data_IF_521987652149
#
_entry.id   IF_521987652149
#
_cell.length_a   1.000
_cell.length_b   1.000
_cell.length_c   1.000
_cell.angle_alpha   90.00
_cell.angle_beta   90.00
_cell.angle_gamma   90.00
#
_symmetry.space_group_name_H-M   'P 1'
#
loop_
_entity.id
_entity.type
_entity.pdbx_description
1 polymer ?
#
# COMPACT_ATOMS: atom_id res chain seq x y z
N UNK A 1 -30.52 -17.07 -9.53
CA UNK A 1 -30.50 -15.69 -9.42
C UNK A 1 -29.30 -15.57 -8.25
N UNK A 2 -27.91 -15.34 -8.61
CA UNK A 2 -26.72 -15.57 -7.58
C UNK A 2 -26.90 -14.28 -6.63
N UNK A 3 -27.02 -14.05 -5.38
CA UNK A 3 -26.89 -13.03 -4.68
C UNK A 3 -25.02 -12.73 -4.73
N UNK A 4 -24.90 -11.99 -5.53
CA UNK A 4 -23.14 -12.05 -5.78
C UNK A 4 -22.32 -11.01 -4.33
N UNK A 5 -22.42 -11.67 -3.38
CA UNK A 5 -22.52 -11.07 -2.18
C UNK A 5 -21.26 -9.33 -2.27
N UNK A 6 -22.06 -8.76 -1.70
CA UNK A 6 -20.96 -7.18 -1.91
C UNK A 6 -19.85 -7.66 -0.60
N UNK A 7 -18.99 -7.94 -1.35
CA UNK A 7 -17.52 -7.96 -0.23
C UNK A 7 -17.41 -6.50 0.69
N UNK A 8 -17.74 -6.67 1.60
CA UNK A 8 -17.79 -5.59 2.33
C UNK A 8 -16.38 -5.25 2.78
N UNK A 9 -16.12 -4.47 2.07
CA UNK A 9 -14.45 -3.69 2.00
C UNK A 9 -14.27 -3.52 3.76
N UNK A 10 -13.55 -3.48 4.73
CA UNK A 10 -13.30 -3.31 5.92
C UNK A 10 -12.50 -1.86 5.97
N UNK A 11 -12.39 -1.07 4.79
CA UNK A 11 -12.23 0.65 4.76
C UNK A 11 -13.67 0.98 3.97
N UNK A 12 -14.01 2.37 4.78
CA UNK A 12 -14.79 3.68 4.33
C UNK A 12 -13.93 4.30 3.72
N UNK A 13 -14.27 4.15 2.39
CA UNK A 13 -13.89 5.09 1.31
C UNK A 13 -15.35 5.00 -0.04
N UNK A 14 -14.87 6.19 -1.04
CA UNK A 14 -15.49 6.25 -1.69
C UNK A 14 -15.41 5.10 -3.19
N UNK A 15 -16.28 4.89 -3.74
CA UNK A 15 -16.12 4.03 -4.87
C UNK A 15 -14.99 4.23 -5.82
N UNK A 16 -14.45 5.38 -5.80
CA UNK A 16 -13.11 5.30 -6.60
C UNK A 16 -12.01 4.72 -6.24
N UNK A 17 -12.09 5.26 -4.83
CA UNK A 17 -10.98 4.69 -3.73
C UNK A 17 -10.57 3.14 -3.94
N UNK A 18 -12.24 2.58 -3.89
CA UNK A 18 -12.15 1.21 -3.89
C UNK A 18 -11.92 0.71 -5.54
N UNK A 19 -12.23 1.03 -6.58
CA UNK A 19 -11.58 0.90 -7.87
C UNK A 19 -10.32 0.70 -7.96
N UNK A 20 -9.86 1.57 -7.30
CA UNK A 20 -8.40 1.97 -7.91
C UNK A 20 -7.50 0.91 -7.01
N UNK A 21 -8.05 0.89 -5.76
CA UNK A 21 -7.27 -0.56 -4.87
C UNK A 21 -7.24 -1.78 -5.43
N UNK A 22 -8.94 -2.19 -5.87
CA UNK A 22 -9.21 -3.08 -6.60
C UNK A 22 -8.29 -3.58 -7.83
N UNK A 23 -7.74 -2.41 -8.84
CA UNK A 23 -7.20 -2.50 -9.73
C UNK A 23 -5.54 -2.44 -9.21
N UNK A 24 -5.41 -1.95 -8.34
CA UNK A 24 -3.51 -1.97 -8.19
C UNK A 24 -3.19 -3.20 -7.33
N UNK A 25 -4.76 -3.58 -6.41
CA UNK A 25 -4.28 -5.21 -5.73
C UNK A 25 -3.86 -6.39 -7.07
N UNK A 26 -5.05 -6.29 -7.73
CA UNK A 26 -5.04 -7.00 -8.81
C UNK A 26 -3.71 -7.08 -9.58
N UNK A 27 -3.26 -5.95 -9.56
CA UNK A 27 -1.88 -5.93 -10.60
C UNK A 27 -0.85 -6.33 -9.79
N UNK A 28 -0.36 -6.22 -8.29
CA UNK A 28 0.30 -6.81 -7.66
C UNK A 28 0.36 -8.25 -7.68
N UNK A 29 -0.45 -8.51 -7.55
CA UNK A 29 -1.16 -10.04 -7.18
C UNK A 29 -0.83 -10.67 -8.22
N UNK A 30 -1.53 -10.32 -9.28
CA UNK A 30 -1.10 -11.19 -11.24
C UNK A 30 0.57 -10.97 -11.47
N UNK A 31 1.71 -9.92 -10.92
CA UNK A 31 2.88 -9.79 -11.41
C UNK A 31 3.53 -10.94 -10.03
N UNK A 32 3.09 -10.89 -8.78
CA UNK A 32 3.54 -11.88 -7.62
C UNK A 32 3.49 -13.33 -8.23
N UNK A 33 2.44 -13.65 -9.04
CA UNK A 33 1.95 -15.03 -9.41
C UNK A 33 2.99 -15.44 -10.97
N UNK A 34 3.64 -14.26 -11.55
CA UNK A 34 4.50 -14.70 -12.89
C UNK A 34 5.57 -16.05 -12.54
N UNK A 35 5.97 -16.20 -13.31
CA UNK A 35 6.87 -17.56 -13.30
C UNK A 35 8.34 -16.43 -13.06
N UNK A 36 8.71 -15.58 -13.39
CA UNK A 36 9.07 -14.45 -13.07
C UNK A 36 9.45 -13.97 -12.08
N UNK A 37 8.97 -14.19 -11.11
CA UNK A 37 8.58 -13.76 -9.43
C UNK A 37 8.67 -15.19 -8.90
N UNK A 38 7.75 -16.21 -9.06
CA UNK A 38 7.61 -17.45 -8.52
C UNK A 38 9.06 -17.87 -8.32
N UNK A 39 10.08 -17.97 -9.70
CA UNK A 39 10.96 -18.54 -9.72
C UNK A 39 12.26 -17.53 -8.50
N UNK A 40 11.90 -16.27 -8.86
CA UNK A 40 12.90 -15.59 -7.83
C UNK A 40 12.70 -15.57 -6.59
N UNK A 41 12.01 -15.55 -5.50
CA UNK A 41 11.83 -15.89 -4.36
C UNK A 41 12.69 -16.92 -3.75
N UNK A 42 12.39 -18.52 -4.36
CA UNK A 42 13.33 -19.56 -4.12
C UNK A 42 14.59 -19.55 -3.96
N UNK A 43 14.96 -18.79 -5.34
CA UNK A 43 16.13 -18.50 -5.98
C UNK A 43 17.10 -17.86 -5.04
N UNK A 44 16.75 -16.57 -4.31
CA UNK A 44 16.90 -15.23 -3.38
C UNK A 44 17.13 -15.98 -2.18
N UNK A 45 16.24 -16.81 -1.55
CA UNK A 45 16.48 -17.54 0.05
C UNK A 45 17.06 -17.93 -0.22
N UNK A 46 17.49 -18.97 -1.30
CA UNK A 46 18.25 -20.08 -1.04
C UNK A 46 20.08 -19.66 -1.20
N UNK A 47 19.59 -18.74 -1.82
CA UNK A 47 21.12 -17.62 -1.89
C UNK A 47 21.35 -17.41 -0.36
N UNK A 48 20.37 -16.47 -0.01
CA UNK A 48 20.60 -15.94 1.30
C UNK A 48 20.90 -17.24 2.28
N UNK A 49 20.13 -18.17 3.06
CA UNK A 49 20.63 -19.44 3.73
C UNK A 49 21.52 -20.24 3.42
N UNK A 50 21.70 -20.96 2.53
CA UNK A 50 22.54 -22.01 2.07
C UNK A 50 24.17 -21.22 1.66
N UNK A 51 23.74 -20.28 0.86
CA UNK A 51 24.97 -19.99 0.18
C UNK A 51 25.30 -18.35 0.61
N UNK A 52 24.71 -17.77 1.44
CA UNK A 52 25.38 -16.64 2.39
C UNK A 52 25.74 -16.00 1.51
N UNK A 53 24.55 -15.88 0.40
CA UNK A 53 24.99 -14.50 -0.90
C UNK A 53 24.25 -12.96 -0.29
N UNK A 54 24.50 -12.12 -0.39
CA UNK A 54 24.45 -11.24 -0.40
C UNK A 54 23.60 -10.75 -1.41
N UNK A 55 22.79 -9.89 -0.94
CA UNK A 55 21.48 -9.40 -2.22
C UNK A 55 22.45 -8.53 -3.31
N UNK A 56 22.58 -9.29 -4.55
CA UNK A 56 22.57 -8.57 -5.63
C UNK A 56 22.24 -7.58 -5.97
N UNK A 57 22.90 -6.80 -6.96
CA UNK A 57 22.12 -5.59 -8.11
C UNK A 57 21.54 -6.38 -9.25
N UNK A 58 21.34 -7.25 -9.21
CA UNK A 58 20.85 -8.30 -10.41
C UNK A 58 19.55 -8.06 -10.14
N UNK A 59 19.49 -8.64 -8.62
CA UNK A 59 17.95 -8.44 -8.30
C UNK A 59 17.11 -7.00 -7.72
N UNK A 60 17.94 -6.22 -7.77
CA UNK A 60 17.61 -4.59 -7.42
C UNK A 60 17.11 -4.11 -9.05
N UNK A 61 17.86 -4.53 -9.64
CA UNK A 61 17.19 -4.43 -11.22
C UNK A 61 16.45 -5.37 -11.44
N UNK A 62 15.91 -6.69 -10.80
CA UNK A 62 14.46 -7.25 -10.78
C UNK A 62 13.46 -7.00 -10.67
N UNK A 63 13.31 -6.15 -9.34
CA UNK A 63 12.42 -6.18 -8.41
C UNK A 63 12.22 -4.13 -8.68
N UNK A 64 12.95 -3.77 -9.34
CA UNK A 64 12.99 -2.20 -9.86
C UNK A 64 11.50 -1.57 -10.29
N UNK A 65 11.35 -2.95 -11.36
CA UNK A 65 9.63 -2.59 -12.00
C UNK A 65 8.83 -3.39 -11.26
N UNK A 66 8.40 -3.40 -10.10
CA UNK A 66 7.67 -4.84 -9.52
C UNK A 66 6.89 -3.86 -8.33
N UNK A 67 6.29 -4.49 -7.84
CA UNK A 67 5.07 -4.27 -6.89
C UNK A 67 5.56 -5.02 -5.74
N UNK A 68 6.57 -4.28 -4.75
CA UNK A 68 6.36 -5.08 -3.30
C UNK A 68 5.24 -4.33 -2.25
N UNK A 69 4.59 -4.42 -2.71
CA UNK A 69 3.07 -4.14 -1.82
C UNK A 69 2.95 -4.87 -0.89
N UNK A 70 2.07 -4.88 0.35
CA UNK A 70 1.57 -5.40 1.11
C UNK A 70 0.05 -6.10 0.72
N UNK A 71 -0.31 -7.31 0.79
CA UNK A 71 -1.54 -7.69 0.24
C UNK A 71 -2.92 -6.99 0.89
N UNK A 72 -3.74 -7.17 0.10
CA UNK A 72 -4.75 -6.04 0.67
C UNK A 72 -5.66 -6.16 2.17
N UNK A 73 -5.60 -7.61 2.30
CA UNK A 73 -5.85 -7.76 3.97
C UNK A 73 -5.01 -7.10 5.01
N UNK A 74 -3.70 -7.57 4.92
CA UNK A 74 -2.63 -6.43 5.42
C UNK A 74 -2.75 -5.02 5.47
N UNK A 75 -3.03 -4.33 4.46
CA UNK A 75 -3.56 -3.33 4.05
C UNK A 75 -4.82 -2.34 5.12
N UNK A 76 -5.79 -3.27 4.71
CA UNK A 76 -6.98 -3.67 5.70
C UNK A 76 -6.65 -3.31 7.01
N UNK A 77 -6.01 -4.27 7.69
CA UNK A 77 -5.29 -4.67 8.79
C UNK A 77 -4.74 -3.11 9.99
N UNK A 78 -3.99 -2.66 8.83
CA UNK A 78 -3.26 -1.64 8.86
C UNK A 78 -3.80 -0.23 8.75
N UNK A 79 -5.26 0.49 8.19
CA UNK A 79 -6.37 1.24 8.03
C UNK A 79 -6.74 1.10 9.18
N UNK A 80 -7.68 -0.50 10.10
CA UNK A 80 -8.05 -0.12 11.07
C UNK A 80 -7.52 0.17 12.49
N UNK A 81 -6.32 -0.65 12.51
CA UNK A 81 -4.96 -0.03 13.52
C UNK A 81 -4.78 0.90 13.28
N UNK A 82 -4.19 2.01 12.47
CA UNK A 82 -4.30 3.77 12.69
C UNK A 82 -5.71 4.43 13.10
N UNK A 83 -6.98 3.43 12.34
CA UNK A 83 -7.79 4.34 12.83
C UNK A 83 -8.52 3.50 14.33
N UNK A 84 -8.05 3.05 14.86
CA UNK A 84 -8.77 2.75 16.37
C UNK A 84 -7.37 3.43 17.34
N UNK A 85 -6.40 3.62 16.89
CA UNK A 85 -5.07 4.35 17.33
C UNK A 85 -5.44 5.72 17.47
N UNK A 86 -6.15 6.18 16.80
CA UNK A 86 -7.01 7.54 16.14
C UNK A 86 -5.37 8.00 15.50
N UNK A 87 -4.26 7.03 15.00
CA UNK A 87 -3.26 8.07 13.91
C UNK A 87 -3.29 9.11 13.58
N UNK A 88 -2.81 10.14 13.56
CA UNK A 88 -2.56 11.89 12.84
C UNK A 88 -1.25 11.44 12.19
N UNK A 89 -0.37 11.21 12.27
CA UNK A 89 1.12 11.08 11.55
C UNK A 89 1.20 10.02 11.58
N UNK A 90 2.15 9.35 10.09
CA UNK A 90 2.40 8.14 9.68
C UNK A 90 3.67 8.04 9.32
N UNK A 91 4.70 7.71 9.24
CA UNK A 91 5.76 7.26 8.57
C UNK A 91 5.67 6.14 7.71
N UNK A 92 6.14 5.47 6.68
CA UNK A 92 5.81 4.87 5.93
C UNK A 92 7.12 4.31 5.55
N UNK A 93 8.32 3.54 5.66
CA UNK A 93 9.17 3.18 5.06
C UNK A 93 9.34 1.91 3.76
N UNK A 94 9.49 1.98 2.66
CA UNK A 94 9.06 1.23 1.53
C UNK A 94 7.31 1.10 0.89
N UNK A 95 6.89 2.40 0.33
CA UNK A 95 5.98 2.73 0.17
C UNK A 95 5.74 1.86 -1.24
N UNK A 96 6.81 1.37 -2.08
CA UNK A 96 7.04 0.67 -3.30
C UNK A 96 6.16 1.62 -4.51
N UNK A 97 5.15 0.92 -5.14
CA UNK A 97 4.13 1.63 -6.10
C UNK A 97 2.83 2.01 -5.43
N UNK A 98 2.90 2.94 -4.31
CA UNK A 98 2.01 3.21 -3.10
C UNK A 98 0.73 2.28 -3.07
N UNK A 99 0.70 1.54 -3.11
CA UNK A 99 -0.38 0.61 -3.10
C UNK A 99 -1.21 0.88 -1.23
N UNK A 100 -0.11 0.23 -0.14
CA UNK A 100 -0.08 0.21 0.90
C UNK A 100 -0.73 1.91 1.49
N UNK A 101 0.48 2.92 0.57
CA UNK A 101 0.46 4.00 1.26
C UNK A 101 -0.77 4.91 1.55
N UNK A 102 -2.20 4.31 0.61
CA UNK A 102 -3.34 5.01 0.09
C UNK A 102 -4.31 4.54 1.57
N UNK A 103 -3.93 3.69 2.33
CA UNK A 103 -4.62 3.32 3.45
C UNK A 103 -4.82 4.04 4.82
N UNK A 104 -3.21 4.05 5.40
CA UNK A 104 -2.88 5.31 6.43
C UNK A 104 -3.05 6.57 5.46
N UNK A 105 -3.13 6.62 4.61
CA UNK A 105 -3.41 8.08 3.95
C UNK A 105 -4.91 8.45 4.39
N UNK A 106 -5.91 7.81 4.09
CA UNK A 106 -6.99 7.72 4.64
C UNK A 106 -7.62 7.56 5.83
N UNK A 107 -7.08 6.35 6.60
CA UNK A 107 -7.39 6.26 7.83
C UNK A 107 -6.77 8.03 8.63
N UNK A 108 -5.17 8.40 8.73
CA UNK A 108 -5.10 9.60 8.83
C UNK A 108 -6.34 10.73 8.51
N UNK A 109 -6.71 11.04 7.41
CA UNK A 109 -7.00 12.36 6.78
C UNK A 109 -8.67 11.76 7.74
N UNK A 110 -9.63 10.54 7.75
CA UNK A 110 -10.59 10.40 8.76
C UNK A 110 -10.18 10.91 10.37
N UNK A 111 -9.29 10.24 11.03
CA UNK A 111 -9.09 10.41 11.73
C UNK A 111 -8.60 12.37 12.48
N UNK A 112 -8.46 13.14 11.69
CA UNK A 112 -8.22 14.67 11.29
C UNK A 112 -9.12 14.75 11.15
N UNK A 113 -10.61 14.44 10.38
CA UNK A 113 -11.83 14.81 10.08
C UNK A 113 -12.70 14.58 11.56
N UNK A 114 -12.61 13.39 12.15
CA UNK A 114 -13.73 12.87 13.53
C UNK A 114 -13.05 13.97 14.77
N UNK A 115 -11.62 14.07 14.34
CA UNK A 115 -11.28 14.93 15.93
C UNK A 115 -11.44 16.93 15.55
N UNK A 116 -11.79 17.19 14.74
CA UNK A 116 -12.56 18.25 14.12
C UNK A 116 -13.67 18.35 14.68
N UNK A 117 -14.60 17.30 14.05
CA UNK A 117 -15.90 16.97 14.72
C UNK A 117 -15.99 17.53 16.15
N UNK A 118 -15.14 16.86 16.81
CA UNK A 118 -15.13 17.15 18.63
C UNK A 118 -14.96 18.08 18.60
N UNK A 119 -14.33 19.15 17.78
CA UNK A 119 -13.97 20.92 18.61
C UNK A 119 -12.68 20.67 18.61
N UNK A 120 -11.70 19.65 18.38
CA UNK A 120 -10.11 19.59 18.62
C UNK A 120 -9.72 20.71 17.27
N UNK A 121 -8.45 21.43 17.77
CA UNK A 121 -7.78 21.74 16.55
C UNK A 121 -6.44 20.46 16.30
N UNK A 122 -6.90 19.79 14.79
CA UNK A 122 -6.18 18.64 14.40
C UNK A 122 -5.58 19.12 12.80
N UNK A 123 -4.17 18.69 12.56
CA UNK A 123 -3.50 18.07 11.53
C UNK A 123 -3.23 17.08 11.16
N UNK A 124 -3.44 16.28 10.03
CA UNK A 124 -2.47 15.01 9.80
C UNK A 124 -1.31 14.99 8.78
N UNK A 125 -0.34 13.80 8.99
CA UNK A 125 0.45 13.89 7.34
C UNK A 125 1.16 12.15 7.79
N UNK A 126 0.96 12.15 6.54
CA UNK A 126 1.43 10.41 5.77
C UNK A 126 2.90 11.38 5.06
N UNK A 127 4.19 10.49 5.47
CA UNK A 127 5.48 10.98 5.05
C UNK A 127 5.30 9.21 4.40
N UNK A 128 5.77 9.27 2.96
CA UNK A 128 6.27 7.73 2.48
C UNK A 128 7.34 8.06 1.64
N UNK A 129 8.45 6.77 1.87
CA UNK A 129 9.69 6.71 0.97
C UNK A 129 9.86 5.79 0.26
N UNK A 130 10.37 5.78 -0.85
CA UNK A 130 11.03 4.51 -1.82
C UNK A 130 12.56 4.94 -2.29
N UNK A 131 13.21 3.88 -2.50
CA UNK A 131 14.01 3.76 -3.27
C UNK A 131 14.29 4.29 -4.29
N UNK A 132 13.52 3.39 -5.17
CA UNK A 132 13.22 3.63 -6.69
C UNK A 132 12.73 4.84 -7.06
N UNK A 133 13.13 5.61 -7.54
CA UNK A 133 12.40 7.21 -7.76
C UNK A 133 11.34 7.01 -9.04
N UNK A 134 11.42 5.77 -9.99
CA UNK A 134 10.60 5.59 -10.35
C UNK A 134 9.35 5.11 -9.74
N UNK A 135 9.23 4.23 -8.86
CA UNK A 135 8.42 3.95 -8.16
C UNK A 135 7.30 4.50 -7.10
N UNK A 136 8.19 5.45 -6.73
CA UNK A 136 7.43 7.49 -6.11
C UNK A 136 7.16 8.00 -6.84
N UNK A 137 7.76 8.05 -8.42
CA UNK A 137 6.86 8.40 -9.16
C UNK A 137 5.32 7.93 -9.24
N UNK A 138 5.36 6.44 -9.85
CA UNK A 138 4.33 6.17 -10.01
C UNK A 138 3.02 6.16 -8.31
N UNK A 139 3.79 6.12 -7.44
CA UNK A 139 3.11 6.16 -5.62
C UNK A 139 2.15 7.08 -5.73
N UNK A 140 2.94 8.46 -6.77
CA UNK A 140 2.28 9.62 -6.37
C UNK A 140 1.41 9.56 -7.65
N UNK A 141 1.20 9.58 -8.82
CA UNK A 141 0.34 9.15 -9.49
C UNK A 141 -0.91 8.78 -9.29
N UNK A 142 -0.97 7.15 -8.36
CA UNK A 142 -2.05 6.34 -7.22
C UNK A 142 -2.28 7.53 -6.56
N UNK A 143 -1.66 7.81 -6.00
CA UNK A 143 -2.08 9.06 -4.71
C UNK A 143 -2.91 9.91 -5.20
N UNK A 144 -2.54 10.66 -6.34
CA UNK A 144 -3.32 11.72 -7.17
C UNK A 144 -4.94 11.17 -7.58
N UNK A 145 -4.83 10.08 -8.30
CA UNK A 145 -5.47 9.22 -8.36
C UNK A 145 -6.95 8.89 -7.57
N UNK A 146 -6.41 8.58 -6.27
CA UNK A 146 -7.50 8.38 -5.37
C UNK A 146 -8.02 9.34 -4.97
N UNK A 147 -7.02 10.89 -4.87
CA UNK A 147 -7.77 11.84 -4.41
C UNK A 147 -7.94 12.82 -3.17
N UNK A 148 -9.09 13.03 -3.04
CA UNK A 148 -9.13 14.14 -1.70
C UNK A 148 -9.40 13.53 -0.14
N UNK A 149 -9.58 12.35 -0.26
CA UNK A 149 -10.25 11.41 0.96
C UNK A 149 -8.69 11.06 1.30
N UNK A 150 -7.47 10.95 0.48
CA UNK A 150 -6.03 10.73 1.02
C UNK A 150 -5.37 11.76 1.23
N UNK A 151 -5.96 12.96 1.11
CA UNK A 151 -5.08 13.92 1.62
C UNK A 151 -5.32 14.66 2.80
N UNK A 152 -4.53 14.07 3.84
CA UNK A 152 -5.10 14.47 4.90
C UNK A 152 -5.06 16.22 5.68
#
# INVERSE_FOLDING_TARGET
>A
MEMAGTATWAIEASPRVHELLKRLHTASASQEKSLSQVLFYPKTIIGFYIRKASWPKAADHHMRHKFVSLEQDKCQFMYLLARSLGAKNIIEAGTSFGVSTIYPALAVGQNVRDARVMGMRATGKVVATEKEATKAAKAMDYWIQAGDEVEP
#
